data_IF_831344266401
#
_entry.id   IF_831344266401
#
_cell.length_a   1.000
_cell.length_b   1.000
_cell.length_c   1.000
_cell.angle_alpha   90.00
_cell.angle_beta   90.00
_cell.angle_gamma   90.00
#
_symmetry.space_group_name_H-M   'P 1'
#
loop_
_entity.id
_entity.type
_entity.pdbx_description
1 polymer ?
#
# COMPACT_ATOMS: atom_id res chain seq x y z
N UNK A 1 -6.94 -26.35 -1.35
CA UNK A 1 -5.40 -25.12 -1.48
C UNK A 1 -4.52 -24.26 -1.25
N UNK A 2 -3.30 -24.63 -1.10
CA UNK A 2 -2.64 -23.64 -0.27
C UNK A 2 -2.42 -22.17 -0.49
N UNK A 3 -3.01 -21.09 0.47
CA UNK A 3 -3.35 -19.72 0.18
C UNK A 3 -2.06 -19.30 -0.12
N UNK A 4 -1.01 -19.41 0.47
CA UNK A 4 0.71 -19.09 0.24
C UNK A 4 0.84 -18.65 -1.55
N UNK A 5 0.50 -19.10 -2.02
CA UNK A 5 0.79 -19.16 -3.81
C UNK A 5 0.28 -17.58 -4.01
N UNK A 6 -0.73 -17.92 -3.77
CA UNK A 6 -1.62 -16.26 -4.23
C UNK A 6 -1.63 -14.73 -3.57
N UNK A 7 -0.70 -15.40 -2.24
CA UNK A 7 -0.54 -14.21 -1.25
C UNK A 7 0.75 -13.89 -2.04
N UNK A 8 1.46 -14.51 -2.26
CA UNK A 8 3.31 -14.03 -3.03
C UNK A 8 3.01 -13.74 -4.04
N UNK A 9 2.13 -13.98 -5.13
CA UNK A 9 1.61 -13.41 -6.31
C UNK A 9 0.90 -11.69 -6.00
N UNK A 10 0.17 -12.04 -5.00
CA UNK A 10 -0.31 -10.89 -4.57
C UNK A 10 0.18 -9.54 -3.92
N UNK A 11 2.02 -10.06 -3.13
CA UNK A 11 2.57 -10.13 -3.08
C UNK A 11 3.75 -9.58 -3.71
N UNK A 12 4.03 -9.73 -5.04
CA UNK A 12 4.90 -9.73 -5.95
C UNK A 12 4.17 -8.95 -7.13
N UNK A 13 3.17 -8.60 -7.15
CA UNK A 13 2.26 -7.30 -7.97
C UNK A 13 2.47 -6.27 -7.39
N UNK A 14 2.08 -6.23 -5.78
CA UNK A 14 2.16 -5.10 -4.97
C UNK A 14 3.51 -4.39 -4.87
N UNK A 15 4.98 -5.23 -5.19
CA UNK A 15 5.69 -4.67 -4.82
C UNK A 15 6.36 -3.98 -5.84
N UNK A 16 5.66 -4.87 -7.45
CA UNK A 16 6.27 -4.61 -8.73
C UNK A 16 5.55 -3.16 -9.11
N UNK A 17 4.24 -3.10 -8.82
CA UNK A 17 3.40 -1.76 -9.10
C UNK A 17 4.22 -0.64 -8.46
N UNK A 18 4.49 -1.10 -6.94
CA UNK A 18 5.05 0.08 -6.08
C UNK A 18 6.38 0.48 -6.64
N UNK A 19 7.15 -0.25 -6.82
CA UNK A 19 8.72 -0.11 -7.62
C UNK A 19 8.42 0.72 -8.52
N UNK A 20 7.66 0.55 -9.63
CA UNK A 20 7.28 1.30 -10.85
C UNK A 20 6.67 2.92 -10.31
N UNK A 21 5.50 2.45 -9.73
CA UNK A 21 5.33 4.12 -9.59
C UNK A 21 5.85 5.21 -8.84
N UNK A 22 6.19 4.44 -7.71
CA UNK A 22 7.00 5.33 -6.32
C UNK A 22 8.31 5.69 -6.88
N UNK A 23 8.90 5.18 -7.62
CA UNK A 23 10.33 5.45 -8.20
C UNK A 23 10.89 6.41 -8.66
N UNK A 24 9.53 7.03 -9.57
CA UNK A 24 9.89 8.58 -10.69
C UNK A 24 9.55 9.45 -9.58
N UNK A 25 8.59 9.06 -8.31
CA UNK A 25 8.20 10.05 -7.63
C UNK A 25 9.62 10.28 -6.56
N UNK A 26 10.12 9.53 -6.43
CA UNK A 26 11.21 9.68 -5.00
C UNK A 26 12.56 10.01 -5.72
N UNK A 27 12.67 9.72 -6.92
CA UNK A 27 14.23 9.61 -7.96
C UNK A 27 13.50 11.56 -8.00
N UNK A 28 12.64 12.14 -8.35
CA UNK A 28 12.60 13.59 -9.00
C UNK A 28 12.65 14.23 -7.42
N UNK A 29 11.70 13.96 -6.41
CA UNK A 29 11.98 14.50 -5.02
C UNK A 29 13.40 14.39 -3.96
N UNK A 30 14.22 13.63 -4.58
CA UNK A 30 15.62 13.44 -4.16
C UNK A 30 16.07 14.42 -3.51
N UNK A 31 16.06 15.57 -4.01
CA UNK A 31 16.81 16.85 -4.08
C UNK A 31 16.45 17.65 -2.75
N UNK A 32 14.91 17.08 -2.74
CA UNK A 32 13.72 18.02 -1.59
C UNK A 32 13.52 17.27 -0.30
N UNK A 33 13.58 16.00 -0.56
CA UNK A 33 12.75 14.97 0.87
C UNK A 33 13.95 13.85 0.74
N UNK A 34 14.41 13.92 2.10
CA UNK A 34 15.57 13.08 2.80
C UNK A 34 14.73 11.97 2.97
N UNK A 35 14.61 11.15 2.21
CA UNK A 35 14.28 9.41 2.21
C UNK A 35 14.97 8.57 3.15
N UNK A 36 14.32 8.23 4.95
CA UNK A 36 14.91 7.12 5.23
C UNK A 36 14.59 5.68 4.83
N UNK A 37 15.06 4.80 4.99
CA UNK A 37 15.04 3.20 4.91
C UNK A 37 13.83 2.68 5.58
N UNK A 38 13.68 3.19 6.75
CA UNK A 38 12.30 2.73 7.12
C UNK A 38 11.31 3.42 6.82
N UNK A 39 11.19 3.90 5.84
CA UNK A 39 10.22 4.57 5.02
C UNK A 39 9.73 3.42 4.28
N UNK A 40 10.72 2.75 3.88
CA UNK A 40 9.92 1.36 3.27
C UNK A 40 8.68 0.52 4.07
N UNK A 41 8.56 0.67 5.15
CA UNK A 41 7.75 0.39 5.92
C UNK A 41 6.51 0.86 5.66
N UNK A 42 6.17 1.75 4.76
CA UNK A 42 4.83 1.91 4.21
C UNK A 42 4.54 1.12 2.98
N UNK A 43 5.33 0.34 2.22
CA UNK A 43 4.87 -0.60 1.26
C UNK A 43 4.51 -1.70 2.26
N UNK A 44 5.68 -2.20 3.03
CA UNK A 44 5.04 -3.74 3.76
C UNK A 44 4.08 -3.61 4.88
N UNK A 45 3.82 -2.36 5.43
CA UNK A 45 3.17 -2.42 7.03
C UNK A 45 1.56 -2.36 6.34
N UNK A 46 0.94 -1.61 5.50
CA UNK A 46 -0.31 -1.28 4.94
C UNK A 46 -1.02 -2.29 3.99
N UNK A 47 0.15 -3.28 2.92
CA UNK A 47 -0.48 -4.53 2.88
C UNK A 47 -0.51 -5.46 3.77
N UNK A 48 0.37 -6.28 5.02
CA UNK A 48 -0.17 -6.63 6.18
C UNK A 48 -1.34 -6.45 6.22
N UNK A 49 -1.73 -4.98 7.01
CA UNK A 49 -3.14 -4.89 7.32
C UNK A 49 -4.02 -5.42 6.21
N UNK A 50 -3.88 -5.38 5.33
CA UNK A 50 -5.03 -5.43 4.47
C UNK A 50 -5.16 -7.34 4.01
N UNK A 51 -4.08 -7.67 4.44
CA UNK A 51 -3.96 -9.48 4.39
C UNK A 51 -4.22 -9.81 5.22
N UNK A 52 -4.50 -9.32 6.66
CA UNK A 52 -5.20 -9.39 8.00
C UNK A 52 -6.69 -9.09 7.89
N UNK A 53 -6.79 -8.21 7.38
CA UNK A 53 -8.46 -8.53 7.04
C UNK A 53 -8.56 -9.43 6.25
N UNK A 54 -8.02 -9.18 5.03
CA UNK A 54 -8.49 -10.92 3.91
C UNK A 54 -8.81 -11.85 4.70
N UNK A 55 -7.88 -11.94 5.57
CA UNK A 55 -8.04 -13.64 6.55
C UNK A 55 -8.99 -13.75 7.89
N UNK A 56 -8.99 -12.19 7.94
CA UNK A 56 -10.28 -12.78 9.08
C UNK A 56 -11.41 -12.59 8.57
N UNK A 57 -12.67 -13.26 9.77
CA UNK A 57 -14.10 -13.21 9.52
C UNK A 57 -14.55 -11.98 9.20
N UNK A 58 -14.08 -11.40 8.68
CA UNK A 58 -14.77 -10.05 7.93
C UNK A 58 -14.60 -10.21 6.25
N UNK A 59 -13.64 -11.30 5.66
CA UNK A 59 -13.30 -11.74 4.94
C UNK A 59 -14.36 -12.50 3.99
N UNK A 60 -15.24 -13.67 4.96
CA UNK A 60 -16.27 -14.47 4.41
C UNK A 60 -17.45 -13.92 3.64
N UNK A 61 -17.67 -14.51 2.47
CA UNK A 61 -18.55 -14.00 2.02
C UNK A 61 -18.83 -12.68 1.05
N UNK A 62 -17.37 -11.81 1.39
CA UNK A 62 -17.42 -10.23 1.04
C UNK A 62 -16.15 -10.13 0.17
N UNK A 63 -15.28 -11.27 0.17
CA UNK A 63 -14.44 -10.88 -0.90
C UNK A 63 -13.67 -12.58 -1.69
N UNK A 64 -13.12 -12.82 -2.89
CA UNK A 64 -12.95 -13.22 -3.56
C UNK A 64 -11.55 -13.66 -4.15
N UNK A 65 -11.36 -14.82 -4.53
CA UNK A 65 -9.09 -14.73 -5.10
C UNK A 65 -9.44 -13.96 -5.95
N UNK A 66 -10.03 -13.68 -6.75
CA UNK A 66 -9.64 -12.24 -7.86
C UNK A 66 -9.39 -10.81 -7.25
N UNK A 67 -10.04 -10.46 -5.93
CA UNK A 67 -9.52 -9.64 -5.23
C UNK A 67 -8.37 -9.88 -4.53
N UNK A 68 -7.87 -10.84 -4.53
CA UNK A 68 -6.41 -11.06 -4.06
C UNK A 68 -5.23 -10.44 -5.30
N UNK A 69 -5.65 -10.38 -6.45
CA UNK A 69 -5.07 -9.87 -7.58
C UNK A 69 -4.93 -8.57 -7.91
N UNK A 70 -6.28 -7.98 -7.87
CA UNK A 70 -6.48 -6.64 -7.98
C UNK A 70 -6.33 -5.23 -6.94
N UNK A 71 -6.75 -5.63 -5.54
CA UNK A 71 -6.80 -4.88 -4.66
C UNK A 71 -4.94 -4.88 -4.48
N UNK A 72 -3.89 -5.67 -4.12
CA UNK A 72 -2.84 -4.93 -3.92
C UNK A 72 -2.02 -3.85 -4.77
N UNK A 73 -2.90 -4.03 -6.34
CA UNK A 73 -2.30 -3.15 -7.66
C UNK A 73 -3.04 -1.63 -7.15
N UNK A 74 -4.34 -1.61 -6.61
CA UNK A 74 -4.88 -0.61 -5.95
C UNK A 74 -3.92 -0.15 -4.87
N UNK A 75 -3.72 -0.78 -3.83
CA UNK A 75 -2.69 -0.35 -2.82
C UNK A 75 -1.15 0.19 -3.21
N UNK A 76 -0.94 -0.60 -4.24
CA UNK A 76 0.21 0.13 -4.83
C UNK A 76 0.64 1.47 -5.47
N UNK A 77 -0.95 1.79 -5.90
CA UNK A 77 -0.82 2.94 -6.90
C UNK A 77 -1.28 3.89 -5.58
N UNK A 78 -2.05 3.70 -4.54
CA UNK A 78 -1.85 4.36 -3.13
C UNK A 78 -0.77 4.77 -2.81
N UNK A 79 0.65 3.94 -2.93
CA UNK A 79 1.63 3.86 -2.54
C UNK A 79 2.51 5.43 -3.02
N UNK A 80 2.02 5.22 -4.54
CA UNK A 80 2.55 6.85 -5.52
C UNK A 80 1.78 8.11 -4.63
N UNK A 81 0.52 8.00 -4.25
CA UNK A 81 -0.29 9.28 -3.93
C UNK A 81 0.68 9.36 -2.49
N UNK A 82 0.65 8.59 -1.73
CA UNK A 82 1.27 8.93 -0.47
C UNK A 82 2.69 9.32 -0.21
N UNK A 83 3.49 8.86 -1.53
CA UNK A 83 4.63 9.61 -1.30
C UNK A 83 4.71 10.78 -2.09
N UNK A 84 3.89 11.51 -3.00
CA UNK A 84 3.07 12.57 -3.61
C UNK A 84 3.07 13.51 -2.25
N UNK A 85 2.16 13.14 -1.08
CA UNK A 85 1.95 13.72 -0.33
C UNK A 85 2.33 14.01 0.84
N UNK A 86 3.94 12.75 1.12
CA UNK A 86 4.73 12.87 1.61
C UNK A 86 5.84 14.23 1.13
N UNK A 87 5.83 14.28 -0.47
CA UNK A 87 6.99 15.84 -0.40
C UNK A 87 6.17 16.77 -0.76
N UNK A 88 4.80 16.92 -0.61
CA UNK A 88 3.91 17.69 -0.16
C UNK A 88 3.97 18.31 1.21
N UNK A 89 4.01 17.68 1.82
CA UNK A 89 3.68 17.59 3.71
C UNK A 89 5.46 18.03 3.70
N UNK A 90 6.32 17.97 2.84
CA UNK A 90 8.23 18.29 3.71
C UNK A 90 8.35 19.66 3.67
N UNK A 91 7.46 20.70 3.10
CA UNK A 91 7.74 21.93 2.58
C UNK A 91 7.19 22.83 4.56
N UNK A 92 6.31 21.72 5.04
CA UNK A 92 5.13 22.77 6.02
C UNK A 92 5.29 21.74 7.74
N UNK A 93 6.00 20.31 7.56
CA UNK A 93 6.11 19.53 8.46
C UNK A 93 7.72 18.47 8.83
N UNK A 94 8.14 18.87 9.94
CA UNK A 94 9.10 17.87 10.30
C UNK A 94 8.93 16.36 9.64
N UNK A 95 10.35 16.34 9.01
CA UNK A 95 10.18 15.24 7.71
C UNK A 95 10.02 13.62 8.81
N UNK A 96 10.18 13.07 10.13
CA UNK A 96 9.12 12.38 11.48
C UNK A 96 7.94 12.31 11.06
N UNK A 97 8.01 13.40 11.14
CA UNK A 97 6.11 13.51 11.43
C UNK A 97 4.98 13.06 10.06
N UNK A 98 6.01 14.20 8.84
CA UNK A 98 5.77 13.81 7.41
C UNK A 98 5.54 12.42 6.81
N UNK A 99 6.45 11.58 7.16
CA UNK A 99 6.84 10.05 7.36
C UNK A 99 5.66 9.06 7.84
N UNK A 100 5.80 9.79 9.28
CA UNK A 100 4.89 8.82 10.18
C UNK A 100 3.22 8.84 9.82
N UNK A 101 2.93 10.23 9.62
CA UNK A 101 2.03 10.28 8.80
C UNK A 101 1.12 9.50 7.64
N UNK A 102 2.15 9.77 6.88
CA UNK A 102 2.02 8.87 5.43
C UNK A 102 1.87 7.24 5.51
N UNK A 103 3.07 6.91 6.76
CA UNK A 103 2.37 5.06 6.75
C UNK A 103 0.97 4.87 6.98
N UNK A 104 0.56 5.85 8.31
CA UNK A 104 -0.46 5.55 9.09
C UNK A 104 -1.70 5.98 8.11
N UNK A 105 -1.66 6.79 7.57
CA UNK A 105 -2.30 7.36 6.32
C UNK A 105 -2.91 5.87 4.95
N UNK A 106 -1.48 5.31 4.95
CA UNK A 106 -1.87 4.46 3.61
C UNK A 106 -2.21 2.96 4.67
N UNK A 107 -2.05 3.07 5.85
CA UNK A 107 -2.78 1.67 6.44
C UNK A 107 -4.16 1.80 6.47
N UNK A 108 -4.58 3.47 6.76
CA UNK A 108 -6.43 4.08 6.33
C UNK A 108 -7.17 3.35 5.45
N UNK A 109 -5.80 3.96 4.49
CA UNK A 109 -5.76 3.69 2.59
C UNK A 109 -6.43 1.84 2.57
N UNK A 110 -5.88 0.99 3.41
CA UNK A 110 -5.36 -0.21 2.97
C UNK A 110 -7.28 -0.99 3.85
N UNK A 111 -7.24 -0.15 4.69
CA UNK A 111 -8.59 -0.68 5.31
C UNK A 111 -9.88 -0.03 4.61
N UNK A 112 -9.66 1.00 3.80
CA UNK A 112 -10.54 1.44 3.28
C UNK A 112 -10.83 0.68 1.92
N UNK A 113 -9.51 0.42 1.02
CA UNK A 113 -9.98 -0.83 -0.24
C UNK A 113 -10.28 -1.90 0.16
N UNK A 114 -10.55 -2.29 1.37
CA UNK A 114 -10.89 -3.75 1.47
C UNK A 114 -12.32 -3.47 2.03
N UNK A 115 -13.52 -2.12 2.81
CA UNK A 115 -14.09 -1.87 2.81
C UNK A 115 -15.22 -1.40 1.47
N UNK A 116 -14.20 -0.46 0.47
CA UNK A 116 -14.85 0.25 -0.66
C UNK A 116 -14.70 -0.95 -1.50
N UNK A 117 -14.00 -1.45 -1.83
CA UNK A 117 -13.95 -2.65 -2.97
C UNK A 117 -14.69 -3.82 -2.85
N UNK A 118 -16.03 -4.22 -3.85
CA UNK A 118 -17.00 -5.15 -3.55
C UNK A 118 -16.13 -6.41 -3.98
N UNK A 119 -16.75 -7.84 -3.56
CA UNK A 119 -16.21 -9.22 -4.23
C UNK A 119 -15.91 -8.62 -6.01
N UNK A 120 -14.84 -9.28 -6.58
CA UNK A 120 -14.92 -9.53 -7.90
C UNK A 120 -14.66 -10.71 -8.33
N UNK A 121 -16.00 -11.14 -9.84
CA UNK A 121 -16.00 -12.16 -10.17
C UNK A 121 -14.66 -13.04 -10.03
N UNK A 122 -14.97 -14.20 -10.27
CA UNK A 122 -13.90 -15.54 -10.20
C UNK A 122 -13.58 -15.71 -11.50
#
# INVERSE_FOLDING_TARGET
MSTIPFLLIAWVIHVFVAAVVVSPVVFLARKRVHWHSWELLAVVVPFCVWVGLMFSDMSTGSKTLSNLVIEPGILALALALGALARVAMSASMPEKTASTMTLVGLCFVATGVFWIVPALPE
#
